data_IF_002723298697
#
_entry.id   IF_002723298697
#
_cell.length_a   1.000
_cell.length_b   1.000
_cell.length_c   1.000
_cell.angle_alpha   90.00
_cell.angle_beta   90.00
_cell.angle_gamma   90.00
#
_symmetry.space_group_name_H-M   'P 1'
#
loop_
_entity.id
_entity.type
_entity.pdbx_description
1 polymer ?
#
# COMPACT_ATOMS: atom_id res chain seq x y z
N UNK A 1 5.28 17.66 -27.53
CA UNK A 1 3.88 16.95 -26.24
C UNK A 1 2.42 17.10 -26.23
N UNK A 2 2.24 16.14 -25.24
CA UNK A 2 1.14 15.68 -25.75
C UNK A 2 0.06 16.57 -25.08
N UNK A 3 -1.23 16.55 -25.41
CA UNK A 3 -2.04 17.65 -25.04
C UNK A 3 -2.85 17.39 -24.13
N UNK A 4 -2.33 16.11 -23.22
CA UNK A 4 -3.43 15.29 -22.26
C UNK A 4 -3.13 16.23 -20.86
N UNK A 5 -4.68 15.93 -20.47
CA UNK A 5 -4.49 16.30 -19.07
C UNK A 5 -4.90 15.53 -18.03
N UNK A 6 -3.66 14.95 -17.38
CA UNK A 6 -3.39 14.06 -16.65
C UNK A 6 -3.55 14.64 -14.74
N UNK A 7 -3.84 14.55 -14.10
CA UNK A 7 -4.05 15.01 -12.49
C UNK A 7 -3.38 13.43 -11.58
N UNK A 8 -3.12 14.48 -11.10
CA UNK A 8 -1.76 13.52 -9.71
C UNK A 8 -2.81 13.57 -8.31
N UNK A 9 -3.90 12.54 -7.87
CA UNK A 9 -3.71 12.64 -6.43
C UNK A 9 -2.96 12.49 -5.53
N UNK A 10 -2.87 13.18 -4.35
CA UNK A 10 -1.39 12.87 -3.96
C UNK A 10 -1.73 13.83 -2.45
N UNK A 11 -0.74 14.35 -1.78
CA UNK A 11 -0.40 14.71 -0.39
C UNK A 11 0.66 15.64 -0.78
N UNK A 12 0.31 17.19 -0.33
CA UNK A 12 0.93 18.26 -1.21
C UNK A 12 2.16 18.22 0.08
N UNK A 13 3.45 18.52 -1.01
CA UNK A 13 4.64 18.65 -0.14
C UNK A 13 4.80 16.96 0.18
N UNK A 14 5.01 16.03 -0.25
CA UNK A 14 5.28 14.75 -0.29
C UNK A 14 6.07 14.55 -1.00
N UNK A 15 7.70 14.53 -0.78
CA UNK A 15 8.76 14.18 -1.98
C UNK A 15 7.60 13.24 -3.14
N UNK A 16 7.29 11.75 -2.70
CA UNK A 16 6.68 11.05 -4.18
C UNK A 16 5.21 11.61 -4.80
N UNK A 17 4.91 12.29 -4.08
CA UNK A 17 3.63 13.23 -5.05
C UNK A 17 4.28 14.21 -5.61
N UNK A 18 5.24 15.20 -5.22
CA UNK A 18 5.61 15.86 -6.04
C UNK A 18 6.37 15.56 -7.19
N UNK A 19 7.36 14.44 -7.06
CA UNK A 19 7.97 13.86 -8.33
C UNK A 19 6.98 13.43 -9.40
N UNK A 20 5.92 12.45 -9.16
CA UNK A 20 5.15 12.50 -9.69
C UNK A 20 3.83 13.49 -10.71
N UNK A 21 3.93 14.73 -9.96
CA UNK A 21 3.31 15.70 -10.73
C UNK A 21 4.57 16.26 -11.59
N UNK A 22 5.86 16.14 -11.41
CA UNK A 22 6.86 16.96 -11.87
C UNK A 22 7.04 16.02 -13.19
N UNK A 23 6.92 14.83 -13.06
CA UNK A 23 7.32 13.75 -13.93
C UNK A 23 5.81 13.69 -15.36
N UNK A 24 4.56 14.14 -14.30
CA UNK A 24 3.58 14.01 -15.79
C UNK A 24 3.97 15.34 -16.18
N UNK A 25 4.32 16.64 -15.46
CA UNK A 25 4.78 18.09 -16.35
C UNK A 25 5.63 17.51 -17.41
N UNK A 26 6.57 17.07 -17.14
CA UNK A 26 7.47 16.96 -18.08
C UNK A 26 7.79 16.41 -19.23
N UNK A 27 6.33 15.56 -19.64
CA UNK A 27 5.89 14.71 -20.45
C UNK A 27 4.88 15.61 -20.88
N UNK A 28 3.96 15.93 -20.30
CA UNK A 28 2.50 16.88 -20.95
C UNK A 28 2.32 17.97 -21.08
N UNK A 29 3.31 19.07 -20.00
CA UNK A 29 3.43 20.44 -19.83
C UNK A 29 2.05 20.59 -18.94
N UNK A 30 1.36 19.68 -18.47
CA UNK A 30 0.19 19.78 -17.92
C UNK A 30 0.79 19.41 -16.02
N UNK A 31 0.66 20.22 -15.46
CA UNK A 31 1.16 19.67 -13.83
C UNK A 31 -0.44 19.95 -13.26
N UNK A 32 -1.30 18.98 -12.46
CA UNK A 32 -2.01 19.29 -11.85
C UNK A 32 -2.05 18.33 -10.45
N UNK A 33 -1.65 18.83 -9.09
CA UNK A 33 -1.65 18.27 -7.93
C UNK A 33 -3.29 18.64 -6.96
N UNK A 34 -3.86 17.03 -6.59
CA UNK A 34 -4.88 17.05 -6.49
C UNK A 34 -5.01 16.77 -4.29
N UNK A 35 -5.30 17.20 -3.89
CA UNK A 35 -5.54 17.22 -2.46
C UNK A 35 -7.35 16.68 -2.37
N UNK A 36 -7.60 15.16 -2.21
CA UNK A 36 -8.79 14.60 -2.15
C UNK A 36 -9.33 15.48 -0.74
N UNK A 37 -8.68 16.00 0.14
CA UNK A 37 -9.63 16.85 1.10
C UNK A 37 -10.00 18.52 1.05
N UNK A 38 -10.00 18.64 -0.27
CA UNK A 38 -10.36 19.76 -0.80
C UNK A 38 -11.06 19.85 -2.49
N UNK A 39 -11.36 18.42 -2.35
CA UNK A 39 -12.74 17.76 -3.57
C UNK A 39 -13.68 18.39 -3.27
N UNK A 40 -14.39 18.33 -3.91
CA UNK A 40 -16.26 18.58 -3.84
C UNK A 40 -16.33 17.82 -4.99
N UNK A 41 -18.16 16.85 -4.65
CA UNK A 41 -18.86 16.28 -5.74
C UNK A 41 -19.63 17.13 -5.42
N UNK A 42 -20.40 17.96 -6.77
CA UNK A 42 -21.81 18.39 -6.58
C UNK A 42 -22.39 17.17 -6.96
N UNK A 43 -23.30 16.88 -6.98
CA UNK A 43 -24.45 15.66 -7.70
C UNK A 43 -25.57 16.14 -8.55
N UNK A 44 -25.80 17.63 -7.94
CA UNK A 44 -26.64 17.53 -9.06
C UNK A 44 -26.05 17.87 -10.41
N UNK A 45 -25.18 18.71 -10.77
CA UNK A 45 -24.28 18.91 -11.95
C UNK A 45 -23.57 17.41 -12.15
N UNK A 46 -23.24 16.77 -11.19
CA UNK A 46 -22.20 15.52 -11.59
C UNK A 46 -20.93 15.67 -11.80
N UNK A 47 -20.27 17.16 -11.32
CA UNK A 47 -19.33 17.89 -11.61
C UNK A 47 -18.01 16.77 -10.32
N UNK A 48 -16.86 17.05 -10.52
CA UNK A 48 -16.36 16.61 -9.24
C UNK A 48 -14.98 17.79 -9.38
N UNK A 49 -15.20 18.79 -8.54
CA UNK A 49 -14.43 19.95 -8.52
C UNK A 49 -13.17 19.95 -7.85
N UNK A 50 -12.31 20.63 -8.38
CA UNK A 50 -10.93 21.16 -6.96
C UNK A 50 -9.98 22.20 -7.96
N UNK A 51 -10.25 23.18 -6.74
CA UNK A 51 -9.90 24.46 -7.00
C UNK A 51 -10.37 25.20 -8.13
N UNK A 52 -11.58 24.90 -8.72
CA UNK A 52 -12.47 25.49 -9.71
C UNK A 52 -12.06 24.69 -10.89
N UNK A 53 -11.29 23.72 -11.51
CA UNK A 53 -11.11 22.70 -11.97
C UNK A 53 -12.28 21.68 -12.22
N UNK A 54 -12.67 21.34 -12.72
CA UNK A 54 -13.75 19.99 -13.00
C UNK A 54 -12.82 18.59 -13.44
N UNK A 55 -12.56 18.14 -12.57
CA UNK A 55 -11.81 16.73 -12.84
C UNK A 55 -12.44 15.70 -13.57
N UNK A 56 -13.81 15.69 -13.90
CA UNK A 56 -14.40 15.11 -15.17
C UNK A 56 -13.58 15.67 -16.23
N UNK A 57 -13.25 16.31 -16.88
CA UNK A 57 -12.58 17.36 -17.99
C UNK A 57 -11.48 16.69 -18.02
N UNK A 58 -10.72 15.74 -17.17
CA UNK A 58 -9.64 15.41 -17.52
C UNK A 58 -9.36 13.80 -18.15
N UNK A 59 -8.20 13.26 -18.96
CA UNK A 59 -8.21 12.29 -19.58
C UNK A 59 -7.82 11.16 -18.90
N UNK A 60 -6.96 11.50 -17.32
CA UNK A 60 -6.78 10.47 -16.63
C UNK A 60 -6.14 11.17 -15.33
N UNK A 61 -6.57 10.19 -13.92
CA UNK A 61 -6.05 10.90 -12.56
C UNK A 61 -4.71 9.49 -12.61
N UNK A 62 -4.02 9.98 -11.78
CA UNK A 62 -2.60 9.05 -11.16
C UNK A 62 -3.08 8.48 -9.48
N UNK A 63 -3.68 8.21 -8.72
CA UNK A 63 -3.68 8.03 -7.37
C UNK A 63 -2.27 7.68 -6.42
N UNK A 64 -1.58 8.59 -6.20
CA UNK A 64 -0.02 8.34 -5.25
C UNK A 64 -0.56 8.03 -3.83
N UNK A 65 -1.23 8.82 -3.62
CA UNK A 65 -1.98 8.89 -2.25
C UNK A 65 -3.02 9.76 -2.20
N UNK A 66 -4.07 8.74 -1.33
CA UNK A 66 -5.08 9.26 -1.46
C UNK A 66 -5.57 10.28 0.25
N UNK A 67 -4.78 9.90 1.02
CA UNK A 67 -4.82 10.22 2.63
C UNK A 67 -3.10 10.05 3.61
N UNK A 68 -3.58 11.00 4.09
CA UNK A 68 -2.23 10.77 5.04
C UNK A 68 -2.26 9.56 6.33
N UNK A 69 -3.08 9.01 6.56
CA UNK A 69 -3.99 8.79 7.66
C UNK A 69 -4.92 7.68 7.17
N UNK A 70 -4.28 6.21 7.02
CA UNK A 70 -5.19 5.52 7.23
C UNK A 70 -6.69 4.95 7.58
N UNK A 71 -7.14 5.46 7.53
CA UNK A 71 -9.43 5.17 7.91
C UNK A 71 -10.13 4.68 6.96
N UNK A 72 -11.40 4.56 7.46
CA UNK A 72 -12.76 4.41 6.77
C UNK A 72 -12.86 5.58 6.05
N UNK A 73 -12.17 6.88 6.14
CA UNK A 73 -12.36 7.93 5.07
C UNK A 73 -11.53 8.20 3.79
N UNK A 74 -10.97 6.77 4.09
CA UNK A 74 -10.45 6.36 2.29
C UNK A 74 -11.18 6.21 1.76
N UNK A 75 -12.32 5.39 2.10
CA UNK A 75 -13.05 4.84 1.37
C UNK A 75 -14.20 5.75 0.32
N UNK A 76 -14.63 6.55 1.45
CA UNK A 76 -15.17 8.18 0.53
C UNK A 76 -14.70 8.77 -0.24
N UNK A 77 -13.30 8.69 -0.35
CA UNK A 77 -12.56 9.70 -0.83
C UNK A 77 -12.39 8.92 -2.05
N UNK A 78 -12.30 7.38 -2.16
CA UNK A 78 -12.14 6.96 -3.19
C UNK A 78 -13.61 6.48 -4.02
N UNK A 79 -14.58 7.03 -3.74
CA UNK A 79 -15.95 7.01 -4.26
C UNK A 79 -15.97 8.09 -5.03
N UNK A 80 -15.88 9.21 -4.68
CA UNK A 80 -15.89 10.57 -5.47
C UNK A 80 -15.40 10.08 -5.94
N UNK A 81 -14.53 9.60 -6.62
CA UNK A 81 -13.62 9.19 -8.36
C UNK A 81 -14.46 8.29 -8.98
N UNK A 82 -15.12 7.75 -8.63
CA UNK A 82 -16.26 6.94 -9.51
C UNK A 82 -17.37 8.32 -10.43
N UNK A 83 -17.54 9.47 -9.63
CA UNK A 83 -17.61 9.78 -10.91
C UNK A 83 -16.88 10.56 -11.75
N UNK A 84 -15.80 10.97 -11.93
CA UNK A 84 -14.59 11.03 -12.65
C UNK A 84 -14.24 9.43 -13.83
N UNK A 85 -14.67 8.18 -13.26
CA UNK A 85 -14.28 7.45 -14.12
C UNK A 85 -16.00 7.07 -14.77
N UNK A 86 -17.08 7.21 -14.37
CA UNK A 86 -18.46 7.19 -15.34
C UNK A 86 -18.39 8.43 -16.66
N UNK A 87 -17.56 9.40 -16.58
CA UNK A 87 -17.45 10.53 -17.23
C UNK A 87 -16.39 10.41 -18.03
N UNK A 88 -16.07 8.43 -17.96
CA UNK A 88 -14.76 8.50 -19.30
C UNK A 88 -12.88 8.46 -18.66
N UNK A 89 -13.01 9.30 -17.42
CA UNK A 89 -12.26 9.62 -16.98
C UNK A 89 -11.01 8.50 -16.59
N UNK A 90 -9.67 8.15 -16.84
CA UNK A 90 -9.52 6.48 -16.41
C UNK A 90 -8.43 7.06 -15.41
N UNK A 91 -8.43 5.95 -14.21
CA UNK A 91 -8.04 6.50 -13.32
C UNK A 91 -7.04 5.25 -12.66
N UNK A 92 -5.85 5.59 -12.22
CA UNK A 92 -4.75 4.29 -12.39
C UNK A 92 -3.85 4.92 -10.43
N UNK A 93 -3.79 3.63 -9.56
CA UNK A 93 -4.65 2.53 -9.57
C UNK A 93 -6.25 2.66 -10.13
N UNK A 94 -7.18 2.04 -10.46
CA UNK A 94 -8.57 1.79 -10.36
C UNK A 94 -9.14 1.98 -8.84
N UNK A 95 -10.29 2.82 -8.45
CA UNK A 95 -10.67 3.13 -6.88
C UNK A 95 -11.01 1.95 -6.61
N UNK A 96 -11.60 1.00 -6.87
CA UNK A 96 -11.82 -0.35 -6.52
C UNK A 96 -11.04 -0.74 -6.18
N UNK A 97 -9.88 -1.50 -7.16
CA UNK A 97 -8.44 -1.99 -6.83
C UNK A 97 -8.26 -1.59 -5.47
N UNK A 98 -7.92 -0.17 -5.15
CA UNK A 98 -7.31 -0.12 -4.22
C UNK A 98 -8.03 -0.08 -2.82
N UNK A 99 -9.59 -0.09 -2.15
CA UNK A 99 -10.68 -0.40 -1.84
C UNK A 99 -10.02 -1.81 -0.86
N UNK A 100 -9.50 -2.97 -1.44
CA UNK A 100 -9.29 -3.85 -0.98
C UNK A 100 -7.56 -3.85 -0.26
N UNK A 101 -7.01 -3.13 -0.19
CA UNK A 101 -5.82 -2.80 0.41
C UNK A 101 -5.42 -1.33 1.38
N UNK A 102 -7.03 -0.99 1.83
CA UNK A 102 -6.92 -0.08 2.55
C UNK A 102 -7.12 -0.51 3.78
N UNK A 103 -7.96 -1.55 3.98
CA UNK A 103 -8.52 -2.81 5.31
C UNK A 103 -7.09 -3.85 4.80
N UNK A 104 -6.30 -3.76 6.16
CA UNK A 104 -5.14 -4.97 6.02
C UNK A 104 -6.19 -6.54 6.26
N UNK A 105 -7.30 -6.75 6.44
CA UNK A 105 -8.10 -7.65 6.68
C UNK A 105 -8.50 -7.91 5.27
N UNK A 106 -8.73 -7.26 4.00
CA UNK A 106 -9.40 -7.74 2.42
C UNK A 106 -8.21 -7.93 2.38
N UNK A 107 -6.68 -7.33 2.22
CA UNK A 107 -5.85 -7.59 1.76
C UNK A 107 -5.43 -9.24 2.18
N UNK A 108 -5.28 -9.66 3.42
CA UNK A 108 -4.78 -10.74 3.81
C UNK A 108 -5.53 -11.38 3.49
N UNK A 109 -7.19 -11.65 3.59
CA UNK A 109 -8.00 -12.51 2.93
C UNK A 109 -7.80 -13.10 1.53
N UNK A 110 -7.03 -11.49 0.86
CA UNK A 110 -7.21 -12.01 -0.84
C UNK A 110 -5.94 -12.83 -0.98
N UNK A 111 -4.58 -12.78 -0.30
CA UNK A 111 -3.87 -13.05 0.01
C UNK A 111 -3.44 -14.73 0.07
N UNK A 112 -4.79 -14.93 1.20
CA UNK A 112 -4.81 -16.47 1.54
C UNK A 112 -5.92 -17.28 0.64
N UNK A 113 -6.79 -16.42 -0.31
CA UNK A 113 -7.51 -17.09 -1.23
C UNK A 113 -6.33 -17.92 -2.72
N UNK A 114 -5.45 -16.99 -2.70
CA UNK A 114 -4.49 -17.26 -3.81
C UNK A 114 -3.23 -18.29 -2.86
N UNK A 115 -2.90 -18.48 -2.08
CA UNK A 115 -2.46 -19.76 -1.97
C UNK A 115 -1.28 -18.76 -1.57
N UNK A 116 -1.11 -17.87 -0.96
CA UNK A 116 0.28 -17.10 -0.85
C UNK A 116 1.25 -17.49 1.21
N UNK A 117 1.88 -17.82 1.02
CA UNK A 117 2.52 -18.13 2.39
C UNK A 117 2.85 -16.84 2.80
N UNK A 118 1.99 -16.83 4.31
CA UNK A 118 1.96 -15.87 5.31
C UNK A 118 2.42 -16.13 6.74
N UNK A 119 2.67 -15.35 8.03
CA UNK A 119 2.66 -16.38 9.21
C UNK A 119 1.35 -16.51 9.64
N UNK A 120 0.77 -17.30 10.69
CA UNK A 120 -0.31 -17.53 11.33
C UNK A 120 -0.98 -16.65 11.54
N UNK A 121 -2.06 -15.98 11.05
CA UNK A 121 -3.00 -14.76 11.23
C UNK A 121 -4.15 -15.62 11.33
N UNK A 122 -4.80 -15.03 13.05
CA UNK A 122 -5.81 -15.44 13.25
C UNK A 122 -7.04 -13.13 13.53
N UNK A 123 -8.04 -13.57 12.99
CA UNK A 123 -9.06 -12.27 13.19
C UNK A 123 -10.06 -12.67 13.82
N UNK A 124 -10.57 -11.83 15.38
CA UNK A 124 -11.72 -12.37 15.88
C UNK A 124 -11.86 -10.82 17.07
N UNK A 125 -12.84 -10.87 17.19
CA UNK A 125 -13.31 -9.60 18.42
C UNK A 125 -13.77 -10.75 19.82
N UNK A 126 -13.54 -11.85 19.72
CA UNK A 126 -13.46 -12.36 21.29
C UNK A 126 -11.76 -12.27 21.87
N UNK A 127 -12.17 -12.32 23.27
CA UNK A 127 -11.26 -12.10 24.22
C UNK A 127 -10.02 -13.17 24.22
N UNK A 128 -11.13 -14.17 24.31
CA UNK A 128 -10.58 -15.63 24.72
C UNK A 128 -10.05 -16.39 23.55
N UNK A 129 -10.42 -16.54 22.14
CA UNK A 129 -9.67 -16.49 20.69
C UNK A 129 -8.10 -16.00 20.40
N UNK A 130 -8.30 -14.53 21.08
CA UNK A 130 -7.50 -13.39 21.08
C UNK A 130 -6.28 -14.72 21.77
N UNK A 131 -6.42 -14.89 23.13
CA UNK A 131 -5.86 -15.38 24.43
C UNK A 131 -5.14 -16.57 23.60
N UNK A 132 -6.16 -17.24 23.14
CA UNK A 132 -5.79 -18.80 22.31
C UNK A 132 -4.89 -18.80 21.11
N UNK A 133 -4.84 -17.67 20.49
CA UNK A 133 -3.97 -17.06 19.49
C UNK A 133 -2.83 -16.88 20.38
N UNK A 134 -2.17 -16.20 20.94
CA UNK A 134 -1.41 -15.69 22.13
C UNK A 134 -0.39 -16.65 22.38
N UNK A 135 -1.49 -17.53 22.98
CA UNK A 135 -0.66 -19.01 23.26
C UNK A 135 -0.11 -19.94 22.48
N UNK A 136 -1.10 -20.15 21.38
CA UNK A 136 -0.34 -21.23 20.23
C UNK A 136 0.51 -20.73 19.14
N UNK A 137 0.74 -19.13 20.09
CA UNK A 137 2.30 -18.81 18.56
C UNK A 137 3.22 -18.25 19.55
N UNK A 138 2.83 -18.24 21.02
CA UNK A 138 4.13 -18.05 21.98
C UNK A 138 3.96 -16.30 21.92
N UNK A 139 4.37 -15.68 20.63
CA UNK A 139 3.99 -14.30 21.07
C UNK A 139 3.45 -13.91 19.43
N UNK A 140 2.97 -12.78 19.17
CA UNK A 140 2.20 -12.13 18.44
C UNK A 140 1.77 -10.58 18.32
N UNK A 141 2.06 -10.25 16.87
CA UNK A 141 1.47 -8.75 16.03
C UNK A 141 0.18 -8.39 16.38
N UNK A 142 -0.14 -7.76 17.39
CA UNK A 142 -1.18 -7.45 16.87
C UNK A 142 -1.26 -6.07 16.19
N UNK A 143 -2.29 -5.96 14.87
CA UNK A 143 -2.36 -4.84 14.03
C UNK A 143 -3.53 -4.00 13.58
N UNK A 144 -3.79 -2.96 13.87
CA UNK A 144 -4.84 -2.35 13.70
C UNK A 144 -5.29 -2.67 11.76
N UNK A 145 -6.26 -3.12 12.13
CA UNK A 145 -7.14 -3.01 9.82
C UNK A 145 -6.75 -1.94 9.21
N UNK A 146 -6.74 -0.72 9.82
CA UNK A 146 -6.24 0.48 9.34
C UNK A 146 -5.13 1.31 9.58
N UNK A 147 -3.89 0.89 9.34
CA UNK A 147 -2.32 1.18 9.82
C UNK A 147 -1.65 1.23 8.61
N UNK A 148 -0.54 1.72 8.73
CA UNK A 148 0.76 1.98 7.93
C UNK A 148 2.15 2.40 8.68
N UNK A 149 2.93 1.92 8.19
CA UNK A 149 4.51 1.89 8.91
C UNK A 149 4.63 1.46 10.47
N UNK A 150 3.54 0.45 10.58
CA UNK A 150 4.01 0.12 11.78
C UNK A 150 3.09 0.86 13.34
N UNK A 151 2.41 1.79 12.68
CA UNK A 151 1.35 2.50 13.60
C UNK A 151 0.37 1.91 14.85
N UNK A 152 0.39 1.53 15.99
CA UNK A 152 -0.41 1.40 16.44
C UNK A 152 -0.31 -0.23 16.65
N UNK A 153 0.79 -0.63 16.36
CA UNK A 153 1.13 -2.20 16.64
C UNK A 153 1.83 -2.56 17.34
N UNK A 154 1.29 -3.45 18.37
CA UNK A 154 1.96 -3.97 19.42
C UNK A 154 2.40 -5.47 19.50
N UNK A 155 3.56 -6.00 20.26
CA UNK A 155 3.62 -7.47 20.61
C UNK A 155 3.17 -7.95 22.10
N UNK A 156 2.86 -8.66 21.58
CA UNK A 156 2.29 -9.05 22.91
C UNK A 156 2.68 -11.20 22.66
N UNK A 157 3.09 -11.31 24.34
CA UNK A 157 3.53 -12.89 24.35
C UNK A 157 3.08 -13.52 25.17
N UNK A 158 3.08 -14.19 25.70
CA UNK A 158 2.33 -15.45 26.68
C UNK A 158 2.67 -14.95 27.85
N UNK A 159 1.83 -14.50 28.68
CA UNK A 159 2.08 -14.33 30.48
C UNK A 159 1.31 -13.51 31.54
N UNK A 160 1.49 -13.04 32.32
CA UNK A 160 0.48 -13.07 33.42
C UNK A 160 -0.20 -11.97 32.89
N UNK A 161 0.64 -10.68 32.00
CA UNK A 161 0.13 -9.46 31.45
C UNK A 161 -0.89 -9.59 30.07
N UNK A 162 -0.66 -10.46 29.54
CA UNK A 162 -1.13 -10.83 28.41
C UNK A 162 -2.55 -10.43 27.99
N UNK A 163 -3.45 -10.98 28.76
CA UNK A 163 -4.82 -10.70 29.20
C UNK A 163 -5.13 -9.37 28.60
N UNK A 164 -4.91 -8.33 29.86
CA UNK A 164 -4.56 -7.04 29.76
C UNK A 164 -4.58 -6.20 28.85
N UNK A 165 -3.08 -6.94 28.30
CA UNK A 165 -2.63 -5.98 27.10
C UNK A 165 -3.94 -5.72 25.85
N UNK A 166 -4.46 -7.73 25.59
CA UNK A 166 -5.00 -7.93 24.71
C UNK A 166 -6.27 -6.94 25.33
N UNK A 167 -6.67 -6.68 25.69
CA UNK A 167 -7.97 -6.14 26.39
C UNK A 167 -8.00 -4.29 26.02
N UNK A 168 -6.79 -3.83 26.25
CA UNK A 168 -6.36 -2.75 25.94
C UNK A 168 -6.23 -2.07 24.26
N UNK A 169 -5.77 -3.47 23.86
CA UNK A 169 -5.83 -3.19 22.00
C UNK A 169 -7.55 -3.16 21.33
N UNK A 170 -7.84 -4.09 22.47
CA UNK A 170 -9.33 -4.43 21.56
C UNK A 170 -10.47 -3.42 22.46
N UNK A 171 -10.34 -2.20 23.53
CA UNK A 171 -11.02 -1.64 23.47
C UNK A 171 -11.07 -0.56 22.28
N UNK A 172 -9.95 -0.60 21.48
CA UNK A 172 -9.65 0.54 20.36
C UNK A 172 -9.63 0.10 18.90
N UNK A 173 -9.29 -1.65 18.97
CA UNK A 173 -9.45 -1.83 17.89
C UNK A 173 -10.37 -3.13 18.04
N UNK A 174 -11.85 -3.28 17.80
CA UNK A 174 -12.53 -4.29 18.35
C UNK A 174 -12.65 -5.95 17.48
N UNK A 175 -12.31 -5.72 16.28
CA UNK A 175 -11.50 -6.55 15.72
C UNK A 175 -10.21 -6.53 15.52
N UNK A 176 -9.74 -7.97 16.08
CA UNK A 176 -8.45 -7.93 16.29
C UNK A 176 -7.75 -8.99 15.30
N UNK A 177 -6.44 -8.21 14.86
CA UNK A 177 -5.81 -8.69 14.06
C UNK A 177 -4.32 -9.25 14.25
N UNK A 178 -4.06 -10.72 14.52
CA UNK A 178 -3.31 -11.21 15.57
C UNK A 178 -2.35 -12.07 14.93
N UNK A 179 -1.44 -11.47 14.17
CA UNK A 179 -0.23 -12.26 13.71
C UNK A 179 0.71 -13.22 14.60
N UNK A 180 1.38 -14.11 14.39
CA UNK A 180 2.06 -15.27 14.53
C UNK A 180 3.40 -14.75 14.97
N UNK A 181 4.53 -13.55 15.78
CA UNK A 181 5.41 -13.21 15.70
C UNK A 181 6.76 -14.31 15.05
N UNK A 182 6.77 -14.04 13.44
CA UNK A 182 8.00 -14.43 12.79
C UNK A 182 9.09 -13.63 12.98
N UNK A 183 10.51 -14.81 13.32
CA UNK A 183 12.06 -13.79 13.26
C UNK A 183 12.34 -13.64 11.84
N UNK A 184 12.83 -12.55 11.48
CA UNK A 184 12.98 -12.40 10.22
C UNK A 184 14.86 -12.48 9.97
N UNK A 185 15.24 -12.53 8.85
CA UNK A 185 16.71 -12.89 8.38
C UNK A 185 17.44 -11.31 9.13
N UNK A 186 16.97 -10.35 9.64
CA UNK A 186 17.31 -8.71 9.60
C UNK A 186 16.92 -7.75 8.37
N UNK A 187 16.37 -8.45 7.42
CA UNK A 187 15.89 -7.74 5.99
C UNK A 187 14.67 -8.41 5.52
N UNK A 188 13.82 -7.51 4.91
CA UNK A 188 12.66 -7.66 4.17
C UNK A 188 12.67 -7.07 2.69
N UNK A 189 12.12 -7.37 1.74
CA UNK A 189 12.24 -7.34 0.24
C UNK A 189 10.82 -6.42 -0.11
N UNK A 190 10.96 -5.37 -0.55
CA UNK A 190 10.50 -4.74 -1.64
C UNK A 190 9.99 -5.05 -3.36
N UNK A 191 9.42 -5.89 -3.68
CA UNK A 191 9.54 -6.36 -5.38
C UNK A 191 8.11 -5.70 -5.58
N UNK A 192 8.77 -5.20 -6.57
CA UNK A 192 8.06 -3.80 -7.10
C UNK A 192 7.50 -4.20 -8.53
N UNK A 193 6.20 -3.79 -8.77
CA UNK A 193 5.38 -4.42 -10.33
C UNK A 193 5.08 -3.02 -10.75
N UNK A 194 4.99 -2.52 -12.37
CA UNK A 194 4.51 -1.44 -12.97
C UNK A 194 3.20 -2.31 -14.05
N UNK A 195 2.28 -2.25 -13.92
CA UNK A 195 1.05 -2.90 -15.07
C UNK A 195 1.21 -4.91 -14.65
N UNK A 196 1.33 -5.25 -13.50
CA UNK A 196 1.59 -6.17 -13.39
C UNK A 196 2.95 -7.01 -13.75
N UNK A 197 3.75 -6.16 -14.42
CA UNK A 197 5.18 -6.44 -14.13
C UNK A 197 6.33 -6.62 -13.41
N UNK A 198 7.31 -7.21 -13.83
CA UNK A 198 8.30 -6.90 -12.57
C UNK A 198 9.12 -5.81 -13.21
N UNK A 199 9.48 -5.12 -12.28
CA UNK A 199 10.08 -3.74 -12.00
C UNK A 199 11.15 -3.77 -11.54
N UNK A 200 11.27 -4.25 -9.91
CA UNK A 200 12.72 -4.09 -9.60
C UNK A 200 12.77 -4.54 -7.96
N UNK A 201 13.14 -5.36 -7.42
CA UNK A 201 13.74 -5.55 -6.04
C UNK A 201 14.77 -4.24 -5.47
N UNK A 202 14.00 -4.16 -4.30
CA UNK A 202 15.37 -3.71 -3.07
C UNK A 202 15.05 -4.48 -1.59
N UNK A 203 15.89 -4.40 -1.06
CA UNK A 203 15.81 -5.34 0.22
C UNK A 203 15.64 -3.37 1.37
N UNK A 204 15.23 -3.52 2.44
CA UNK A 204 15.35 -2.87 3.69
C UNK A 204 16.07 -3.74 4.81
N UNK A 205 16.82 -2.94 5.47
CA UNK A 205 17.73 -3.85 6.32
C UNK A 205 18.38 -3.51 7.32
N UNK A 206 17.10 -4.08 8.41
CA UNK A 206 17.22 -3.50 10.24
C UNK A 206 18.83 -2.98 10.43
N UNK A 207 18.97 -1.75 11.17
CA UNK A 207 19.68 -1.17 11.85
C UNK A 207 20.32 -1.89 12.72
N UNK A 208 19.80 -3.07 13.20
CA UNK A 208 19.83 -4.03 14.83
C UNK A 208 19.21 -3.59 15.87
N UNK A 209 18.57 -4.49 16.80
CA UNK A 209 17.57 -3.66 17.81
C UNK A 209 16.38 -3.57 17.78
N UNK A 210 15.82 -3.90 16.39
CA UNK A 210 14.41 -3.67 15.99
C UNK A 210 13.65 -4.95 15.56
N UNK A 211 12.36 -4.84 16.23
CA UNK A 211 11.48 -5.96 15.93
C UNK A 211 10.90 -5.84 14.22
N UNK A 212 11.16 -4.96 13.90
CA UNK A 212 10.68 -4.57 12.09
C UNK A 212 12.01 -3.83 11.54
N UNK A 213 12.11 -4.06 10.34
CA UNK A 213 12.79 -3.53 9.20
C UNK A 213 12.42 -2.17 8.49
N UNK A 214 11.41 -1.33 9.29
CA UNK A 214 10.88 -0.26 8.81
C UNK A 214 12.08 0.93 8.84
N UNK A 215 12.28 1.86 7.54
CA UNK A 215 13.28 2.48 7.64
C UNK A 215 12.65 3.72 8.62
N UNK A 216 11.93 4.01 9.12
CA UNK A 216 11.62 4.56 10.26
C UNK A 216 11.92 4.31 11.36
N UNK A 217 12.36 3.21 11.48
CA UNK A 217 13.59 2.62 12.53
C UNK A 217 14.85 2.51 12.27
N UNK A 218 15.21 3.41 11.16
CA UNK A 218 16.28 2.91 10.93
C UNK A 218 17.04 2.16 9.80
N UNK A 219 16.51 1.43 9.45
CA UNK A 219 16.63 0.94 7.96
C UNK A 219 17.40 1.17 7.12
N UNK A 220 18.05 0.87 6.30
CA UNK A 220 18.56 0.88 4.75
C UNK A 220 18.04 0.39 3.49
N UNK A 221 17.59 0.91 2.71
CA UNK A 221 17.65 0.67 1.15
C UNK A 221 19.06 -0.29 0.77
N UNK A 222 18.51 -1.35 0.14
CA UNK A 222 19.61 -1.93 -0.60
C UNK A 222 19.45 -2.79 -1.95
N UNK A 223 20.22 -2.58 -2.97
CA UNK A 223 19.84 -3.48 -4.28
C UNK A 223 19.87 -4.67 -3.86
N UNK A 224 18.73 -5.57 -4.59
CA UNK A 224 18.60 -7.04 -3.99
C UNK A 224 17.92 -7.87 -5.62
N UNK A 225 18.77 -8.86 -5.68
CA UNK A 225 18.50 -9.65 -7.09
C UNK A 225 17.96 -10.68 -6.86
N UNK A 226 16.32 -11.20 -6.97
CA UNK A 226 15.64 -11.84 -6.35
C UNK A 226 15.77 -13.09 -7.78
N UNK A 227 15.47 -14.70 -7.09
CA UNK A 227 15.73 -15.48 -8.16
C UNK A 227 13.87 -15.58 -8.89
N UNK A 228 13.83 -16.79 -9.72
CA UNK A 228 12.77 -16.61 -10.34
C UNK A 228 11.63 -17.57 -9.47
N UNK A 229 11.50 -17.65 -8.64
CA UNK A 229 10.37 -18.32 -8.25
C UNK A 229 9.73 -17.09 -6.52
N UNK A 230 10.96 -16.71 -6.29
CA UNK A 230 10.56 -15.24 -5.27
C UNK A 230 9.77 -14.25 -6.26
N UNK A 231 9.98 -14.06 -7.50
CA UNK A 231 9.23 -13.35 -8.10
C UNK A 231 8.25 -13.63 -9.07
N UNK A 232 7.90 -14.49 -9.04
CA UNK A 232 6.86 -15.44 -9.09
C UNK A 232 5.59 -15.95 -7.57
N UNK A 233 6.22 -15.68 -6.68
CA UNK A 233 5.26 -15.34 -5.40
C UNK A 233 5.00 -14.15 -5.50
N UNK A 234 6.03 -12.81 -5.70
CA UNK A 234 5.26 -11.89 -5.82
C UNK A 234 4.07 -11.70 -6.77
N UNK A 235 4.21 -12.11 -8.07
CA UNK A 235 3.54 -11.97 -9.12
C UNK A 235 2.21 -12.50 -8.49
N UNK A 236 1.73 -13.43 -8.31
CA UNK A 236 0.89 -14.73 -7.47
C UNK A 236 0.40 -13.44 -5.95
N UNK A 237 1.04 -13.02 -5.76
CA UNK A 237 0.65 -12.19 -4.52
C UNK A 237 0.08 -10.85 -4.46
N UNK A 238 0.25 -10.32 -5.54
CA UNK A 238 -0.03 -8.85 -6.40
C UNK A 238 -1.33 -9.07 -7.19
N UNK A 239 -1.51 -10.09 -8.00
CA UNK A 239 -2.37 -10.44 -9.31
C UNK A 239 -3.83 -10.12 -8.77
N UNK A 240 -4.11 -9.95 -7.58
CA UNK A 240 -6.09 -10.22 -6.98
C UNK A 240 -6.09 -8.97 -7.14
N UNK A 241 -4.95 -7.65 -7.06
CA UNK A 241 -5.60 -6.49 -7.11
C UNK A 241 -5.37 -5.47 -8.07
N UNK A 242 -5.17 -5.98 -9.60
CA UNK A 242 -5.18 -5.33 -10.63
C UNK A 242 -3.83 -3.83 -10.53
N UNK A 243 -3.46 -4.02 -9.86
CA UNK A 243 -2.64 -2.56 -9.31
C UNK A 243 -1.73 -1.74 -10.67
N UNK A 244 -1.65 -0.52 -10.85
CA UNK A 244 -1.13 0.21 -12.30
C UNK A 244 0.24 0.03 -11.72
N UNK A 245 0.64 0.58 -10.23
CA UNK A 245 1.84 0.54 -9.44
C UNK A 245 1.99 -0.41 -7.89
N UNK A 246 2.32 -1.14 -7.61
CA UNK A 246 2.31 -1.84 -6.92
C UNK A 246 3.84 -2.23 -6.07
N UNK A 247 3.86 -2.77 -4.64
CA UNK A 247 5.01 -3.54 -3.94
C UNK A 247 4.32 -4.03 -3.01
N UNK A 248 4.87 -5.72 -3.50
CA UNK A 248 4.79 -6.67 -2.21
C UNK A 248 5.94 -6.89 -1.64
N UNK A 249 5.32 -6.67 -0.09
CA UNK A 249 6.38 -6.55 0.91
C UNK A 249 6.64 -8.45 1.20
N UNK A 250 7.79 -8.66 1.19
CA UNK A 250 8.38 -10.52 1.55
C UNK A 250 9.63 -10.31 2.42
N UNK A 251 9.27 -11.42 3.34
CA UNK A 251 10.62 -11.49 4.04
C UNK A 251 10.53 -12.91 3.79
N UNK A 252 12.55 -13.10 4.11
CA UNK A 252 12.88 -14.24 4.06
C UNK A 252 12.96 -14.89 5.44
N UNK A 253 12.72 -16.15 5.22
CA UNK A 253 12.56 -16.87 7.00
C UNK A 253 13.24 -18.24 6.41
N UNK A 254 13.39 -19.19 7.38
CA UNK A 254 14.15 -20.64 7.26
C UNK A 254 13.01 -21.61 6.80
N UNK A 255 12.30 -21.34 7.07
CA UNK A 255 11.18 -22.10 6.46
C UNK A 255 10.45 -21.23 4.76
N UNK A 256 11.49 -20.61 4.33
CA UNK A 256 11.11 -19.75 2.99
C UNK A 256 10.24 -18.74 2.73
N UNK A 257 10.74 -17.91 2.07
CA UNK A 257 9.50 -16.66 1.73
C UNK A 257 7.85 -16.58 2.12
N UNK A 258 7.82 -15.88 2.58
CA UNK A 258 6.90 -15.02 3.26
C UNK A 258 6.07 -13.93 2.72
N UNK A 259 5.05 -13.53 2.55
CA UNK A 259 4.36 -11.98 2.33
C UNK A 259 3.59 -11.57 3.45
N UNK A 260 3.68 -10.30 3.94
CA UNK A 260 3.03 -9.48 4.97
C UNK A 260 2.21 -8.59 4.12
N UNK A 261 2.16 -8.02 2.83
CA UNK A 261 1.82 -6.98 2.49
C UNK A 261 1.75 -7.09 1.19
N UNK A 262 0.34 -5.97 0.57
CA UNK A 262 0.68 -5.64 -1.07
C UNK A 262 0.22 -4.21 -1.06
N UNK A 263 1.08 -3.40 -1.06
CA UNK A 263 1.06 -1.55 -1.52
C UNK A 263 0.65 -1.32 -2.67
N UNK A 264 -0.72 -0.81 -2.48
CA UNK A 264 -0.82 0.34 -3.82
C UNK A 264 -0.31 1.60 -3.80
N UNK A 265 0.15 2.31 -2.55
CA UNK A 265 0.81 3.59 -2.34
C UNK A 265 2.46 3.68 -2.24
N UNK A 266 3.09 2.40 -1.76
CA UNK A 266 4.88 2.15 -1.39
C UNK A 266 5.48 2.11 -2.85
N UNK A 267 6.58 2.04 -2.37
CA UNK A 267 8.03 1.49 -2.70
C UNK A 267 8.91 2.90 -3.69
N UNK A 268 8.33 4.09 -3.74
CA UNK A 268 8.88 5.00 -4.71
C UNK A 268 10.38 5.50 -4.14
N UNK A 269 10.71 5.75 -2.75
CA UNK A 269 11.67 5.52 -2.76
C UNK A 269 12.88 4.31 -2.14
N UNK A 270 11.83 3.06 -2.31
CA UNK A 270 12.84 1.98 -2.07
C UNK A 270 13.37 1.60 -3.72
N UNK A 271 12.48 1.75 -5.07
CA UNK A 271 12.88 2.26 -6.30
C UNK A 271 14.02 3.26 -6.43
N UNK A 272 14.39 4.30 -5.92
CA UNK A 272 14.84 5.46 -6.04
C UNK A 272 16.32 5.09 -5.53
N UNK A 273 15.83 4.74 -3.79
CA UNK A 273 17.53 4.70 -3.11
C UNK A 273 17.98 2.83 -3.31
N UNK A 274 17.21 2.11 -3.42
CA UNK A 274 17.61 1.04 -3.24
C UNK A 274 17.76 0.15 -4.35
N UNK A 275 17.28 0.47 -5.77
CA UNK A 275 17.04 0.30 -7.41
C UNK A 275 17.89 1.29 -8.14
N UNK A 276 18.11 2.71 -8.12
CA UNK A 276 18.60 3.48 -8.52
C UNK A 276 17.65 3.83 -9.70
N UNK A 277 16.87 3.79 -9.73
CA UNK A 277 15.26 3.68 -10.97
C UNK A 277 14.37 4.87 -10.67
N UNK A 278 13.81 5.69 -11.26
CA UNK A 278 12.70 6.66 -11.43
C UNK A 278 11.50 5.82 -11.38
N UNK A 279 10.92 5.66 -10.19
CA UNK A 279 9.51 5.15 -10.41
C UNK A 279 8.35 5.95 -10.97
N UNK A 280 8.72 7.69 -10.31
CA UNK A 280 7.56 8.67 -11.29
C UNK A 280 7.90 8.70 -12.46
N UNK A 281 8.77 8.73 -13.18
CA UNK A 281 8.87 8.86 -14.30
C UNK A 281 7.85 7.53 -15.21
N UNK A 282 8.65 6.31 -14.50
CA UNK A 282 8.39 5.20 -15.02
C UNK A 282 6.76 4.95 -14.75
N UNK A 283 5.93 5.46 -14.19
CA UNK A 283 4.59 5.44 -13.92
C UNK A 283 4.11 7.11 -14.70
N UNK A 284 4.48 7.72 -14.69
CA UNK A 284 4.03 8.44 -15.76
C UNK A 284 4.02 8.15 -17.02
N UNK A 285 5.17 7.53 -17.71
CA UNK A 285 5.34 7.02 -18.69
C UNK A 285 4.40 5.93 -19.27
N UNK A 286 3.75 5.13 -18.35
CA UNK A 286 2.87 4.26 -18.84
C UNK A 286 1.70 4.60 -18.59
N UNK A 287 1.55 5.58 -17.69
CA UNK A 287 -0.26 6.08 -18.15
C UNK A 287 -0.39 6.61 -19.12
N UNK A 288 0.67 7.68 -19.43
CA UNK A 288 0.17 8.43 -21.00
C UNK A 288 0.26 7.17 -22.37
N UNK A 289 1.18 6.17 -22.26
CA UNK A 289 1.08 5.33 -23.03
C UNK A 289 -0.45 4.83 -23.09
N UNK A 290 -1.15 4.11 -21.95
CA UNK A 290 -2.02 3.81 -21.72
C UNK A 290 -3.27 4.88 -22.42
N UNK A 291 -3.41 6.20 -22.00
CA UNK A 291 -4.31 7.08 -22.60
C UNK A 291 -4.29 7.05 -23.86
N UNK A 292 -3.47 7.19 -24.43
CA UNK A 292 -3.11 7.45 -26.12
C UNK A 292 -3.18 6.45 -26.98
N UNK A 293 -3.54 5.05 -25.96
CA UNK A 293 -3.70 3.97 -26.92
C UNK A 293 -5.29 3.91 -27.25
#
# INVERSE_FOLDING_TARGET
MTELKIGVIGIPGKWSTEALADAVEARTGFRRLIDMGAVVLDLETGALMHEGEDLCSYDALIIKKISETYSPHILDRLELLRMAEARGVRVFSRPEAILRLIDRLACTVSLRLADIPMPRTRVTEDLAQAEAAVTAYGSAVFKPLYSTKARGMCLISTGPDAAAQIADFAAENPVMYIQEKRDLSGQDLGIVFLNGEYLCTYARVSAGGTWNTTIHSGGKYADYTPDAALIDLARRAQAPFGLSFTTVDVALTEDGPIVFEVSAFGGYRGVNEGCGLDAAALVADHVIAEVSA
#
